data_IF_291546747079
#
_entry.id   IF_291546747079
#
_cell.length_a   1.000
_cell.length_b   1.000
_cell.length_c   1.000
_cell.angle_alpha   90.00
_cell.angle_beta   90.00
_cell.angle_gamma   90.00
#
_symmetry.space_group_name_H-M   'P 1'
#
loop_
_entity.id
_entity.type
_entity.pdbx_description
1 polymer ?
#
# COMPACT_ATOMS: atom_id res chain seq x y z
N UNK A 1 43.91 -48.06 20.79
CA UNK A 1 44.73 -47.58 18.88
C UNK A 1 43.33 -46.77 18.44
N UNK A 2 44.17 -45.81 17.95
CA UNK A 2 42.84 -44.82 17.20
C UNK A 2 42.37 -44.92 16.24
N UNK A 3 41.37 -44.31 16.11
CA UNK A 3 40.82 -43.82 14.68
C UNK A 3 39.85 -42.44 14.90
N UNK A 4 40.80 -41.54 14.24
CA UNK A 4 39.98 -40.20 13.77
C UNK A 4 39.08 -40.42 12.58
N UNK A 5 38.15 -39.68 12.67
CA UNK A 5 37.63 -39.17 11.16
C UNK A 5 36.91 -38.14 11.35
N UNK A 6 37.44 -36.65 10.65
CA UNK A 6 36.39 -35.82 10.43
C UNK A 6 35.30 -35.57 9.43
N UNK A 7 34.32 -35.15 9.81
CA UNK A 7 33.06 -34.73 8.49
C UNK A 7 32.65 -33.26 9.27
N UNK A 8 33.40 -31.61 8.99
CA UNK A 8 33.01 -31.24 7.53
C UNK A 8 31.60 -31.24 7.40
N UNK A 9 31.20 -30.07 7.46
CA UNK A 9 30.02 -29.34 6.44
C UNK A 9 28.48 -29.53 5.97
N UNK A 10 28.13 -29.05 6.94
CA UNK A 10 27.13 -28.10 6.38
C UNK A 10 25.97 -27.32 7.27
N UNK A 11 26.56 -25.75 7.74
CA UNK A 11 25.78 -24.57 7.60
C UNK A 11 24.61 -23.95 6.69
N UNK A 12 23.35 -25.26 7.09
CA UNK A 12 22.12 -24.28 6.35
C UNK A 12 21.29 -23.10 7.13
N UNK A 13 21.57 -21.93 6.26
CA UNK A 13 21.15 -20.69 6.61
C UNK A 13 19.68 -21.06 6.19
N UNK A 14 18.68 -21.15 6.81
CA UNK A 14 17.43 -20.89 6.06
C UNK A 14 16.69 -19.63 6.08
N UNK A 15 16.73 -19.35 4.47
CA UNK A 15 16.52 -17.83 4.03
C UNK A 15 14.78 -17.91 4.31
N UNK A 16 14.63 -16.91 5.20
CA UNK A 16 13.52 -16.48 5.35
C UNK A 16 12.41 -16.22 4.42
N UNK A 17 11.61 -17.02 3.87
CA UNK A 17 10.58 -16.93 3.24
C UNK A 17 9.52 -16.09 3.83
N UNK A 18 9.65 -14.82 3.77
CA UNK A 18 8.36 -13.65 4.30
C UNK A 18 7.20 -13.86 2.98
N UNK A 19 6.48 -14.97 3.77
CA UNK A 19 5.30 -15.06 3.48
C UNK A 19 4.37 -13.94 3.54
N UNK A 20 3.64 -12.98 2.82
CA UNK A 20 3.02 -11.88 2.56
C UNK A 20 1.95 -12.56 2.93
N UNK A 21 1.14 -12.79 3.76
CA UNK A 21 -0.45 -13.67 4.11
C UNK A 21 -1.31 -12.72 3.74
N UNK A 22 -1.72 -12.91 2.55
CA UNK A 22 -2.97 -12.58 1.88
C UNK A 22 -4.47 -12.76 2.92
N UNK A 23 -4.71 -11.97 3.77
CA UNK A 23 -5.56 -11.76 4.50
C UNK A 23 -7.35 -11.71 4.04
N UNK A 24 -7.98 -12.37 3.83
CA UNK A 24 -9.22 -12.32 3.07
C UNK A 24 -10.13 -11.64 4.48
N UNK A 25 -10.17 -10.57 4.96
CA UNK A 25 -10.72 -9.56 5.69
C UNK A 25 -12.11 -9.20 5.37
N UNK A 26 -13.75 -9.49 6.07
CA UNK A 26 -14.56 -9.28 6.54
C UNK A 26 -14.70 -7.48 7.27
N UNK A 27 -15.57 -6.90 6.54
CA UNK A 27 -15.79 -5.30 6.56
C UNK A 27 -15.55 -5.62 7.91
N UNK A 28 -14.21 -4.19 7.97
CA UNK A 28 -14.13 -3.93 9.70
C UNK A 28 -14.54 -2.77 10.11
N UNK A 29 -15.15 -3.02 11.15
CA UNK A 29 -15.87 -1.77 12.05
C UNK A 29 -14.39 -1.26 12.72
N UNK A 30 -14.56 0.25 12.41
CA UNK A 30 -13.29 1.23 12.85
C UNK A 30 -13.58 1.53 14.42
N UNK A 31 -12.39 1.50 15.02
CA UNK A 31 -12.11 2.16 16.44
C UNK A 31 -11.08 3.19 16.46
N UNK A 32 -11.75 3.88 17.25
CA UNK A 32 -11.04 5.43 17.36
C UNK A 32 -9.64 5.73 17.83
N UNK A 33 -9.16 4.37 18.98
CA UNK A 33 -8.06 4.51 19.72
C UNK A 33 -6.50 4.85 18.92
N UNK A 34 -6.87 4.69 17.96
CA UNK A 34 -5.33 4.80 16.84
C UNK A 34 -5.15 6.39 16.84
N UNK A 35 -3.76 6.32 17.11
CA UNK A 35 -3.18 7.83 17.85
C UNK A 35 -2.61 8.27 16.58
N UNK A 36 -3.75 8.91 15.93
CA UNK A 36 -4.11 9.41 14.52
C UNK A 36 -3.85 10.99 14.86
N UNK A 37 -3.49 11.70 15.66
CA UNK A 37 -3.31 13.28 15.59
C UNK A 37 -2.18 14.08 15.54
N UNK A 38 -2.29 14.55 14.52
CA UNK A 38 -1.43 15.90 14.00
C UNK A 38 -2.69 16.99 14.09
N UNK A 39 -3.34 17.44 15.29
CA UNK A 39 -3.87 18.65 14.51
C UNK A 39 -3.80 19.71 14.47
N UNK A 40 -4.11 20.61 13.38
CA UNK A 40 -3.82 21.80 13.15
C UNK A 40 -4.79 21.96 11.59
N UNK A 41 -4.24 23.44 11.23
CA UNK A 41 -5.36 23.57 9.72
C UNK A 41 -4.67 22.78 8.93
N UNK A 42 -3.49 22.51 8.50
CA UNK A 42 -2.98 21.35 7.56
C UNK A 42 -3.26 19.99 7.64
N UNK A 43 -4.53 20.00 8.37
CA UNK A 43 -5.02 18.05 8.30
C UNK A 43 -5.69 18.06 6.99
N UNK A 44 -5.18 16.60 6.60
CA UNK A 44 -6.13 16.35 5.49
C UNK A 44 -7.71 16.48 5.29
N UNK A 45 -8.14 17.11 4.43
CA UNK A 45 -9.67 17.36 4.14
C UNK A 45 -10.21 16.42 3.14
N UNK A 46 -9.08 16.11 1.96
CA UNK A 46 -9.67 15.71 0.40
C UNK A 46 -8.50 14.71 0.67
N UNK A 47 -9.08 13.29 0.16
CA UNK A 47 -7.48 12.36 -0.64
C UNK A 47 -8.20 12.11 -1.73
N UNK A 48 -7.41 11.86 -2.95
CA UNK A 48 -7.58 11.45 -4.17
C UNK A 48 -6.59 10.44 -4.64
N UNK A 49 -6.69 9.49 -5.43
CA UNK A 49 -5.99 8.89 -6.13
C UNK A 49 -5.44 9.54 -7.87
N UNK A 50 -3.88 9.50 -7.48
CA UNK A 50 -3.78 10.76 -8.68
C UNK A 50 -3.44 9.61 -10.24
N UNK A 51 -3.87 10.12 -11.23
CA UNK A 51 -3.82 9.74 -12.25
C UNK A 51 -2.44 9.19 -13.03
N UNK A 52 -1.35 8.96 -12.06
CA UNK A 52 0.36 8.82 -12.38
C UNK A 52 0.51 7.34 -11.50
N UNK A 53 -0.64 6.48 -11.02
CA UNK A 53 -1.31 5.11 -10.73
C UNK A 53 -1.37 4.37 -11.94
N UNK A 54 -0.32 3.46 -12.11
CA UNK A 54 -0.57 2.81 -12.77
C UNK A 54 0.59 1.26 -12.11
N UNK A 55 0.51 0.11 -12.98
CA UNK A 55 0.76 -0.75 -13.35
C UNK A 55 2.46 -1.41 -13.85
N UNK A 56 3.03 -1.27 -13.44
CA UNK A 56 4.71 -1.89 -14.04
C UNK A 56 5.18 -3.01 -13.65
N UNK A 57 6.52 -3.33 -14.42
CA UNK A 57 7.37 -4.24 -14.14
C UNK A 57 8.67 -3.72 -13.38
N UNK A 58 9.31 -4.03 -12.42
CA UNK A 58 10.50 -3.90 -12.11
C UNK A 58 11.49 -4.03 -12.54
N UNK A 59 12.67 -4.04 -11.97
CA UNK A 59 14.00 -4.86 -12.89
C UNK A 59 14.02 -6.00 -12.67
N UNK A 60 13.47 -6.76 -11.92
CA UNK A 60 13.56 -8.21 -11.65
C UNK A 60 12.28 -9.05 -12.07
N UNK A 61 11.44 -8.79 -12.97
CA UNK A 61 10.53 -8.82 -13.47
C UNK A 61 9.08 -9.11 -12.45
N UNK A 62 9.25 -8.74 -11.45
CA UNK A 62 8.02 -8.28 -10.32
C UNK A 62 7.28 -7.49 -10.83
N UNK A 63 5.45 -8.17 -11.44
CA UNK A 63 4.73 -7.16 -11.43
C UNK A 63 4.29 -6.08 -10.06
N UNK A 64 4.04 -4.90 -10.35
CA UNK A 64 3.41 -4.06 -9.24
C UNK A 64 3.08 -2.99 -9.65
N UNK A 65 1.51 -2.21 -8.35
CA UNK A 65 0.91 -0.83 -8.49
C UNK A 65 1.91 -0.12 -8.31
N UNK A 66 2.13 0.57 -8.96
CA UNK A 66 3.07 2.21 -8.11
C UNK A 66 1.44 3.39 -7.70
N UNK A 67 1.10 3.25 -6.61
CA UNK A 67 -0.02 3.78 -6.37
C UNK A 67 0.45 5.24 -5.99
N UNK A 68 -0.10 6.42 -6.62
CA UNK A 68 0.13 7.79 -6.23
C UNK A 68 -0.86 8.36 -5.11
N UNK A 69 -0.77 8.61 -4.16
CA UNK A 69 -2.18 9.24 -3.69
C UNK A 69 -1.69 10.80 -2.77
N UNK A 70 -2.60 11.59 -3.46
CA UNK A 70 -2.84 13.39 -2.90
C UNK A 70 -3.83 13.40 -1.90
N UNK A 71 -3.04 14.06 -1.24
CA UNK A 71 -4.07 14.57 0.01
C UNK A 71 -4.03 16.14 0.03
N UNK A 72 -4.80 16.47 0.75
CA UNK A 72 -5.55 18.04 0.78
C UNK A 72 -5.71 18.87 1.67
N UNK A 73 -5.93 19.96 2.27
CA UNK A 73 -6.14 20.36 3.40
C UNK A 73 -7.50 20.89 2.99
N UNK A 74 -7.89 21.85 3.92
CA UNK A 74 -9.18 22.73 3.31
C UNK A 74 -9.41 23.49 2.59
N UNK A 75 -8.06 24.31 1.90
CA UNK A 75 -7.91 25.15 1.10
C UNK A 75 -7.59 24.86 0.06
N UNK A 76 -7.19 23.89 -0.37
CA UNK A 76 -7.20 22.69 -1.36
C UNK A 76 -5.68 22.72 -1.68
N UNK A 77 -4.80 22.92 -0.94
CA UNK A 77 -3.30 22.81 -0.58
C UNK A 77 -2.68 21.29 -0.41
N UNK A 78 -1.50 20.70 -1.26
CA UNK A 78 -1.15 19.83 -1.28
C UNK A 78 -0.40 19.30 0.33
N UNK A 79 -0.79 18.82 1.15
CA UNK A 79 -0.29 18.50 2.10
C UNK A 79 0.35 17.02 2.68
N UNK A 80 1.15 17.07 3.53
CA UNK A 80 1.64 15.85 3.63
C UNK A 80 0.41 15.77 5.64
N UNK A 81 0.16 13.64 4.98
CA UNK A 81 -0.89 13.48 6.17
C UNK A 81 -0.01 12.09 7.23
N UNK A 82 -0.63 12.31 8.82
CA UNK A 82 0.01 10.98 9.44
C UNK A 82 -1.42 10.19 9.89
N UNK A 83 -1.10 9.03 9.86
CA UNK A 83 -2.26 8.02 9.34
C UNK A 83 -2.50 6.99 9.06
N UNK A 84 -3.39 5.84 8.18
CA UNK A 84 -3.33 4.54 8.28
C UNK A 84 -3.85 4.75 6.69
N UNK A 85 -3.44 4.02 5.97
CA UNK A 85 -3.43 4.16 4.58
C UNK A 85 -3.88 2.65 4.21
N UNK A 86 -5.12 1.94 3.70
CA UNK A 86 -5.73 1.34 3.23
C UNK A 86 -5.82 0.98 1.58
N UNK A 87 -5.32 -0.01 1.03
CA UNK A 87 -5.73 0.10 -0.51
C UNK A 87 -6.56 -1.35 -0.60
N UNK A 88 -7.67 -0.80 -1.51
CA UNK A 88 -8.32 -2.71 -1.87
C UNK A 88 -8.23 -2.62 -3.26
N UNK A 89 -8.04 -3.70 -3.78
CA UNK A 89 -8.40 -4.18 -5.52
C UNK A 89 -9.17 -5.39 -5.25
N UNK A 90 -9.76 -5.11 -6.25
CA UNK A 90 -11.11 -5.98 -6.90
C UNK A 90 -10.92 -6.25 -8.52
N UNK A 91 -10.84 -7.46 -9.24
CA UNK A 91 -10.95 -7.13 -9.99
C UNK A 91 -12.26 -7.72 -10.84
N UNK A 92 -12.29 -7.02 -12.27
CA UNK A 92 -13.71 -6.36 -12.78
C UNK A 92 -14.56 -8.05 -13.29
N UNK A 93 -14.07 -9.21 -12.83
CA UNK A 93 -14.65 -10.28 -13.43
C UNK A 93 -15.23 -10.62 -11.95
N UNK A 94 -16.47 -11.26 -12.32
CA UNK A 94 -16.93 -12.46 -10.98
C UNK A 94 -16.35 -13.51 -10.70
N UNK A 95 -15.77 -13.65 -9.47
CA UNK A 95 -15.04 -14.80 -9.11
C UNK A 95 -13.54 -13.76 -9.31
N UNK A 96 -13.21 -12.99 -9.59
CA UNK A 96 -11.51 -12.30 -9.22
C UNK A 96 -11.40 -12.37 -7.61
N UNK A 97 -10.30 -12.53 -7.64
CA UNK A 97 -9.99 -12.53 -6.13
C UNK A 97 -9.59 -10.73 -5.56
N UNK A 98 -9.64 -10.72 -4.36
CA UNK A 98 -9.88 -9.60 -3.63
C UNK A 98 -8.21 -9.38 -2.95
N UNK A 99 -7.74 -8.65 -3.08
CA UNK A 99 -6.54 -8.07 -2.58
C UNK A 99 -6.43 -6.87 -1.57
N UNK A 100 -5.97 -6.89 -0.55
CA UNK A 100 -5.74 -5.67 0.77
C UNK A 100 -4.35 -5.36 0.88
N UNK A 101 -4.09 -4.45 0.74
CA UNK A 101 -2.79 -4.07 1.56
C UNK A 101 -3.07 -2.55 2.41
N UNK A 102 -2.68 -3.23 3.82
CA UNK A 102 -2.47 -1.71 4.56
C UNK A 102 -0.99 -1.14 4.73
N UNK A 103 -0.96 0.20 4.80
CA UNK A 103 0.36 0.82 4.96
C UNK A 103 0.36 1.78 5.92
N UNK A 104 1.52 1.62 6.71
CA UNK A 104 1.17 2.56 8.49
C UNK A 104 2.03 4.08 8.06
N UNK A 105 1.30 5.06 7.92
CA UNK A 105 2.03 6.36 7.70
C UNK A 105 1.95 7.22 9.11
N UNK A 106 1.91 6.62 10.36
CA UNK A 106 1.89 7.03 11.40
C UNK A 106 3.55 7.43 12.32
N UNK A 107 4.37 6.57 11.47
CA UNK A 107 5.77 7.19 11.88
C UNK A 107 6.23 7.72 10.84
N UNK A 108 7.06 8.73 11.63
CA UNK A 108 7.46 10.41 10.80
C UNK A 108 8.39 10.20 9.84
N UNK A 109 9.40 9.24 10.73
CA UNK A 109 10.59 9.14 9.73
C UNK A 109 10.45 8.11 8.63
N UNK A 110 9.37 7.06 8.64
CA UNK A 110 9.53 6.24 7.52
C UNK A 110 8.02 6.63 6.42
N UNK A 111 7.18 7.50 6.56
CA UNK A 111 6.08 8.32 6.19
C UNK A 111 6.75 9.23 5.15
N UNK A 112 8.08 9.76 5.61
CA UNK A 112 9.03 10.58 4.33
C UNK A 112 9.24 10.07 3.32
N UNK A 113 9.76 8.91 3.30
CA UNK A 113 10.43 7.74 2.35
C UNK A 113 9.11 7.20 1.24
N UNK A 114 7.89 7.35 1.48
CA UNK A 114 6.71 7.54 0.35
C UNK A 114 6.38 8.73 -0.03
N UNK A 115 6.84 10.40 0.65
CA UNK A 115 5.98 11.41 -0.23
C UNK A 115 7.36 11.70 -0.84
N UNK A 116 6.68 11.69 -2.52
CA UNK A 116 7.40 12.31 -3.69
C UNK A 116 7.42 13.71 -3.80
N UNK A 117 8.31 14.50 -3.24
CA UNK A 117 8.38 16.07 -3.55
C UNK A 117 7.93 16.53 -4.56
N UNK A 118 8.44 15.91 -5.83
CA UNK A 118 8.44 16.36 -7.42
C UNK A 118 6.41 16.29 -7.38
N UNK A 119 6.05 15.45 -7.40
CA UNK A 119 4.35 15.12 -7.85
C UNK A 119 3.80 15.48 -6.76
N UNK A 120 4.61 15.79 -5.42
CA UNK A 120 3.59 15.92 -4.19
C UNK A 120 2.55 15.08 -4.04
N UNK A 121 2.69 13.69 -3.98
CA UNK A 121 1.59 12.88 -3.84
C UNK A 121 2.90 11.33 -3.15
N UNK A 122 1.99 10.72 -1.88
CA UNK A 122 2.51 9.86 -1.87
C UNK A 122 2.73 8.68 -2.69
N UNK A 123 4.22 7.78 -2.82
CA UNK A 123 3.89 6.89 -3.92
C UNK A 123 4.34 5.46 -2.80
N UNK A 124 3.29 4.81 -2.96
CA UNK A 124 3.33 3.25 -2.50
C UNK A 124 3.17 2.20 -3.76
N UNK A 125 4.57 1.68 -3.26
CA UNK A 125 4.73 0.30 -4.45
C UNK A 125 4.11 -0.91 -3.59
N UNK A 126 2.99 -1.23 -4.46
CA UNK A 126 2.52 -2.92 -4.47
C UNK A 126 2.44 -3.97 -4.72
N UNK A 127 3.09 -4.80 -4.04
CA UNK A 127 4.02 -6.29 -4.81
C UNK A 127 3.06 -7.09 -4.21
N UNK A 128 2.80 -8.50 -4.65
CA UNK A 128 2.10 -9.57 -4.39
C UNK A 128 0.73 -9.55 -5.08
N UNK A 129 0.53 -9.11 -6.31
CA UNK A 129 -0.69 -9.32 -7.25
C UNK A 129 -1.00 -10.27 -7.50
N UNK A 130 -2.75 -10.01 -8.14
CA UNK A 130 -3.18 -11.26 -7.64
C UNK A 130 -2.91 -12.03 -9.14
N UNK A 131 -3.49 -13.04 -9.80
CA UNK A 131 -2.31 -13.77 -10.64
C UNK A 131 -3.38 -13.23 -11.93
N UNK A 132 -4.37 -12.83 -12.18
CA UNK A 132 -5.04 -12.36 -12.74
C UNK A 132 -4.43 -10.89 -13.51
N UNK A 133 -3.73 -10.15 -12.10
CA UNK A 133 -3.71 -8.73 -12.71
C UNK A 133 -2.04 -8.89 -12.76
N UNK A 134 -0.98 -9.83 -12.16
CA UNK A 134 0.08 -10.28 -12.95
C UNK A 134 0.41 -10.69 -13.90
N UNK A 135 -0.33 -11.55 -14.51
CA UNK A 135 -0.52 -12.58 -15.73
C UNK A 135 -0.37 -11.04 -16.99
N UNK A 136 -1.93 -10.07 -16.50
CA UNK A 136 -1.74 -9.10 -17.51
C UNK A 136 -0.92 -7.94 -17.70
N UNK A 137 0.07 -7.28 -17.02
CA UNK A 137 0.59 -6.76 -16.42
C UNK A 137 1.92 -7.26 -17.36
N UNK A 138 2.20 -8.72 -17.03
CA UNK A 138 3.59 -9.35 -17.92
C UNK A 138 2.79 -9.25 -19.67
N UNK A 139 1.78 -9.60 -19.77
CA UNK A 139 1.26 -9.76 -21.15
C UNK A 139 1.58 -7.96 -22.39
N UNK A 140 1.19 -7.22 -20.95
CA UNK A 140 1.13 -5.93 -21.34
C UNK A 140 -0.41 -5.89 -21.95
N UNK A 141 -1.10 -6.48 -21.70
CA UNK A 141 -2.72 -6.27 -21.77
C UNK A 141 -3.01 -5.73 -21.03
N UNK A 142 -4.41 -4.78 -21.21
CA UNK A 142 -4.91 -3.80 -20.31
C UNK A 142 -5.57 -4.71 -19.09
N UNK A 143 -5.14 -4.38 -18.08
CA UNK A 143 -5.55 -4.69 -17.10
C UNK A 143 -6.80 -4.39 -16.43
N UNK A 144 -8.03 -4.33 -16.34
CA UNK A 144 -9.27 -3.81 -16.06
C UNK A 144 -9.12 -4.45 -14.13
N UNK A 145 -9.21 -3.41 -13.03
CA UNK A 145 -9.14 -3.68 -11.80
C UNK A 145 -9.76 -2.62 -11.24
N UNK A 146 -10.70 -2.41 -10.34
CA UNK A 146 -10.64 -1.18 -9.46
C UNK A 146 -10.00 -1.09 -8.25
N UNK A 147 -9.18 0.02 -7.84
CA UNK A 147 -8.61 0.11 -6.81
C UNK A 147 -9.45 1.43 -5.89
N UNK A 148 -9.90 0.69 -4.27
CA UNK A 148 -10.67 1.61 -3.33
C UNK A 148 -9.29 2.05 -2.09
N UNK A 149 -9.19 3.09 -2.46
CA UNK A 149 -8.34 3.54 -1.46
C UNK A 149 -9.03 3.95 -0.08
N UNK A 150 -8.40 3.42 1.37
CA UNK A 150 -8.96 4.48 2.37
C UNK A 150 -7.69 5.02 3.29
N UNK A 151 -7.83 6.21 3.71
CA UNK A 151 -6.94 6.91 4.68
C UNK A 151 -7.98 7.55 5.91
N UNK A 152 -7.05 6.57 7.03
CA UNK A 152 -7.48 6.80 8.26
C UNK A 152 -6.64 7.97 9.34
N UNK A 153 -7.03 9.12 9.29
CA UNK A 153 -6.37 10.12 10.03
C UNK A 153 -7.25 11.08 10.94
N UNK A 154 -6.79 12.43 11.34
CA UNK A 154 -7.45 12.82 12.00
C UNK A 154 -7.77 14.21 11.14
N UNK A 155 -9.02 15.10 12.02
CA UNK A 155 -9.03 16.26 11.56
C UNK A 155 -8.14 17.88 12.40
N UNK A 156 -8.75 18.63 12.14
CA UNK A 156 -8.19 19.61 12.87
C UNK A 156 -7.97 19.78 14.27
N UNK A 157 -9.25 19.67 14.39
CA UNK A 157 -9.93 19.67 15.86
C UNK A 157 -9.36 17.83 16.63
N UNK A 158 -9.03 17.24 15.83
CA UNK A 158 -8.69 15.89 16.15
C UNK A 158 -9.71 14.93 16.37
N UNK A 159 -11.01 15.29 15.33
CA UNK A 159 -11.85 14.39 15.03
C UNK A 159 -11.39 13.36 13.97
N UNK A 160 -11.76 11.70 14.70
CA UNK A 160 -10.90 10.99 13.41
C UNK A 160 -11.95 10.83 11.86
N UNK A 161 -11.04 10.60 10.97
CA UNK A 161 -11.91 10.68 9.69
C UNK A 161 -11.55 9.70 8.66
N UNK A 162 -11.86 9.44 7.96
CA UNK A 162 -12.09 8.19 7.26
C UNK A 162 -11.90 8.67 5.79
N UNK A 163 -11.29 9.24 4.61
CA UNK A 163 -10.97 10.06 3.28
C UNK A 163 -11.01 8.76 2.56
N UNK A 164 -11.90 8.71 1.33
CA UNK A 164 -11.79 7.50 0.40
C UNK A 164 -11.79 7.99 -0.81
N UNK A 165 -11.07 7.50 -2.03
CA UNK A 165 -11.20 7.37 -3.23
C UNK A 165 -11.08 5.95 -3.88
N UNK A 166 -11.57 6.06 -5.30
CA UNK A 166 -11.92 5.09 -6.51
C UNK A 166 -10.93 5.23 -7.65
N UNK A 167 -9.58 4.10 -7.64
CA UNK A 167 -9.61 4.54 -9.35
C UNK A 167 -9.69 3.19 -9.89
N UNK A 168 -9.70 3.44 -11.33
CA UNK A 168 -9.77 2.24 -12.57
C UNK A 168 -8.56 2.13 -13.13
N UNK A 169 -7.98 1.07 -12.63
CA UNK A 169 -6.95 0.62 -13.94
C UNK A 169 -7.26 0.33 -15.26
N UNK A 170 -6.13 0.91 -15.87
CA UNK A 170 -6.33 0.80 -17.27
C UNK A 170 -5.22 0.17 -18.10
#
# INVERSE_FOLDING_TARGET
>A
MMRCVLAVGLLLVGFGVGCSRVQIVREQVVRTEDGLAVPGPFAPRVMRVHPLTHTELDTADNARIVLHVELKDSWGDTVKGVGALQVQLRGSAEGDERVRWDVDLRELDSNVGYFDSATRTYRVVLGGLPAWLDKAVRVGEGSRGRIRVLFRTALADGEAVVLQDEYVLR
#
